data_IF_572009718224
#
_entry.id   IF_572009718224
#
_cell.length_a   1.000
_cell.length_b   1.000
_cell.length_c   1.000
_cell.angle_alpha   90.00
_cell.angle_beta   90.00
_cell.angle_gamma   90.00
#
_symmetry.space_group_name_H-M   'P 1'
#
loop_
_entity.id
_entity.type
_entity.pdbx_description
1 polymer ?
#
# COMPACT_ATOMS: atom_id res chain seq x y z
N UNK A 1 -22.27 2.30 46.04
CA UNK A 1 -24.35 3.14 47.17
C UNK A 1 -23.42 4.60 47.00
N UNK A 2 -25.20 5.58 47.44
CA UNK A 2 -24.85 6.68 47.32
C UNK A 2 -23.29 7.27 47.86
N UNK A 3 -23.72 8.62 47.09
CA UNK A 3 -24.46 9.74 47.23
C UNK A 3 -23.67 10.44 49.00
N UNK A 4 -23.36 11.99 49.06
CA UNK A 4 -24.36 13.15 48.66
C UNK A 4 -22.96 14.17 49.02
N UNK A 5 -23.09 15.63 48.72
CA UNK A 5 -24.28 16.62 48.09
C UNK A 5 -23.39 17.93 47.77
N UNK A 6 -23.23 18.45 46.69
CA UNK A 6 -23.16 19.84 46.91
C UNK A 6 -22.34 21.17 47.04
N UNK A 7 -22.15 22.06 46.21
CA UNK A 7 -22.26 23.31 45.03
C UNK A 7 -23.41 24.82 46.33
N UNK A 8 -22.77 25.45 45.80
CA UNK A 8 -22.31 26.29 44.58
C UNK A 8 -21.85 27.46 44.68
N UNK A 9 -21.51 28.19 43.69
CA UNK A 9 -21.28 29.85 43.41
C UNK A 9 -21.42 30.65 44.22
N UNK A 10 -20.81 32.65 44.21
CA UNK A 10 -20.80 32.83 43.13
C UNK A 10 -20.01 34.13 42.93
N UNK A 11 -19.78 35.21 41.89
CA UNK A 11 -18.69 36.16 41.57
C UNK A 11 -18.58 37.54 41.49
N UNK A 12 -17.44 38.33 41.00
CA UNK A 12 -17.82 39.66 39.92
C UNK A 12 -16.64 39.92 39.29
N UNK A 13 -17.09 40.58 38.14
CA UNK A 13 -16.08 41.23 37.43
C UNK A 13 -15.75 42.42 37.63
N UNK A 14 -14.75 43.14 37.39
CA UNK A 14 -14.38 44.80 36.65
C UNK A 14 -14.07 45.40 35.97
N UNK A 15 -13.54 45.88 35.06
CA UNK A 15 -12.63 46.56 34.10
C UNK A 15 -12.34 47.56 34.47
N UNK A 16 -10.95 47.81 34.20
CA UNK A 16 -10.75 49.16 33.69
C UNK A 16 -9.24 48.99 33.48
N UNK A 17 -8.85 50.03 32.57
CA UNK A 17 -7.17 50.23 31.96
C UNK A 17 -6.36 51.89 32.01
N UNK A 18 -5.22 51.75 31.70
CA UNK A 18 -4.52 52.82 31.69
C UNK A 18 -3.19 52.49 30.63
N UNK A 19 -2.55 53.27 30.09
CA UNK A 19 -1.24 54.04 29.29
C UNK A 19 0.00 53.33 29.76
N UNK A 20 1.34 53.68 29.28
CA UNK A 20 1.47 53.54 27.49
C UNK A 20 3.15 53.43 27.61
N UNK A 21 3.40 53.17 26.11
CA UNK A 21 5.07 53.80 25.58
C UNK A 21 5.93 52.88 25.32
N UNK A 22 6.31 53.06 24.43
CA UNK A 22 7.44 52.65 23.40
C UNK A 22 8.55 51.80 24.16
N UNK A 23 9.33 50.75 22.66
CA UNK A 23 10.38 51.34 22.19
C UNK A 23 9.80 50.71 20.70
N UNK A 24 10.57 50.83 19.40
CA UNK A 24 10.32 50.46 17.85
C UNK A 24 11.49 49.86 17.60
N UNK A 25 11.65 48.71 17.03
CA UNK A 25 12.27 48.37 15.97
C UNK A 25 11.87 47.86 14.77
N UNK A 26 12.05 48.59 13.39
CA UNK A 26 11.20 47.87 12.39
C UNK A 26 12.10 46.72 11.72
N UNK A 27 11.19 45.75 11.62
CA UNK A 27 11.58 44.28 10.83
C UNK A 27 10.22 44.01 9.78
N UNK A 28 10.36 43.91 8.77
CA UNK A 28 9.29 43.73 7.72
C UNK A 28 9.65 42.20 7.21
N UNK A 29 9.15 41.28 7.28
CA UNK A 29 8.60 39.78 7.69
C UNK A 29 7.93 39.71 6.65
N UNK A 30 7.82 40.64 5.51
CA UNK A 30 7.12 39.83 4.51
C UNK A 30 7.01 38.27 4.37
N UNK A 31 6.67 37.30 4.68
CA UNK A 31 6.69 35.98 4.41
C UNK A 31 6.02 35.87 3.39
N UNK A 32 6.72 36.07 1.67
CA UNK A 32 6.18 35.62 0.78
C UNK A 32 5.88 34.04 0.82
N UNK A 33 4.54 34.11 0.52
CA UNK A 33 4.20 32.81 -0.30
C UNK A 33 4.67 32.24 -1.24
N UNK A 34 5.68 31.84 -1.03
CA UNK A 34 6.42 30.66 -2.54
C UNK A 34 5.15 29.79 -2.99
N UNK A 35 4.70 30.50 -3.98
CA UNK A 35 3.48 30.41 -4.85
C UNK A 35 4.23 29.05 -5.43
N UNK A 36 4.44 27.66 -5.48
CA UNK A 36 5.07 26.67 -6.68
C UNK A 36 4.35 26.67 -7.72
N UNK A 37 5.47 27.29 -8.51
CA UNK A 37 4.72 27.05 -9.74
C UNK A 37 4.07 26.17 -10.92
N UNK A 38 3.15 26.89 -11.36
CA UNK A 38 1.82 25.78 -12.39
C UNK A 38 2.44 24.67 -13.09
N UNK A 39 4.34 24.71 -13.20
CA UNK A 39 4.81 23.87 -13.94
C UNK A 39 5.13 22.45 -13.23
N UNK A 40 4.82 22.60 -11.78
CA UNK A 40 5.35 21.56 -10.94
C UNK A 40 3.97 20.34 -10.61
N UNK A 41 3.42 20.42 -11.32
CA UNK A 41 1.98 19.59 -11.47
C UNK A 41 2.27 18.12 -11.76
N UNK A 42 2.22 16.95 -11.01
CA UNK A 42 2.62 15.72 -12.31
C UNK A 42 1.32 15.30 -13.55
N UNK A 43 2.01 15.61 -14.80
CA UNK A 43 1.32 15.25 -16.38
C UNK A 43 0.40 13.87 -15.80
N UNK A 44 -0.97 13.85 -15.73
CA UNK A 44 -1.45 12.61 -15.79
C UNK A 44 -2.28 12.49 -17.01
N UNK A 45 -1.30 11.25 -17.86
CA UNK A 45 -2.24 10.82 -19.34
C UNK A 45 -3.91 10.50 -18.68
N UNK A 46 -4.56 11.11 -19.79
CA UNK A 46 -5.80 10.82 -20.10
C UNK A 46 -6.19 9.89 -21.61
N UNK A 47 -7.11 9.01 -21.36
CA UNK A 47 -8.32 8.49 -22.66
C UNK A 47 -9.76 9.04 -21.96
N UNK A 48 -10.40 8.90 -23.22
CA UNK A 48 -12.11 9.39 -22.87
C UNK A 48 -12.73 8.23 -22.67
N UNK A 49 -13.41 7.54 -21.59
CA UNK A 49 -14.79 6.66 -21.83
C UNK A 49 -15.80 6.88 -21.51
N UNK A 50 -16.55 7.84 -22.35
CA UNK A 50 -17.86 8.67 -22.39
C UNK A 50 -18.81 7.34 -22.18
N UNK A 51 -19.59 7.85 -21.72
CA UNK A 51 -20.91 7.93 -22.03
C UNK A 51 -21.74 8.88 -21.96
N UNK A 52 -22.45 8.72 -23.34
CA UNK A 52 -23.43 9.94 -23.17
C UNK A 52 -23.32 10.90 -24.92
N UNK A 53 -24.54 11.18 -25.57
CA UNK A 53 -24.80 10.83 -26.75
C UNK A 53 -23.70 12.58 -27.70
N UNK A 54 -23.15 13.06 -26.61
CA UNK A 54 -22.31 14.46 -27.61
C UNK A 54 -20.89 13.61 -28.26
N UNK A 55 -20.60 12.38 -27.18
CA UNK A 55 -19.26 12.02 -28.26
C UNK A 55 -19.12 11.18 -29.62
N UNK A 56 -20.26 10.77 -30.43
CA UNK A 56 -20.69 10.46 -31.25
C UNK A 56 -19.56 11.43 -32.30
N UNK A 57 -19.70 12.77 -32.12
CA UNK A 57 -19.17 13.40 -32.62
C UNK A 57 -17.80 13.83 -33.18
N UNK A 58 -17.26 13.33 -32.08
CA UNK A 58 -15.34 14.05 -31.62
C UNK A 58 -14.86 12.46 -31.05
N UNK A 59 -15.21 11.11 -31.77
CA UNK A 59 -14.51 9.70 -30.89
C UNK A 59 -13.21 9.95 -31.12
N UNK A 60 -12.39 10.88 -31.06
CA UNK A 60 -10.95 10.84 -31.70
C UNK A 60 -9.79 11.78 -30.65
N UNK A 61 -11.13 12.82 -30.01
CA UNK A 61 -10.02 13.65 -29.21
C UNK A 61 -10.79 14.46 -27.76
N UNK A 62 -10.17 14.23 -27.27
CA UNK A 62 -10.07 14.87 -25.41
C UNK A 62 -10.49 16.26 -25.60
N UNK A 63 -9.72 16.88 -26.33
CA UNK A 63 -9.87 18.39 -26.22
C UNK A 63 -10.77 19.02 -26.56
N UNK A 64 -11.28 19.17 -28.19
CA UNK A 64 -12.30 19.27 -28.75
C UNK A 64 -13.82 18.98 -28.35
N UNK A 65 -13.81 17.49 -27.29
CA UNK A 65 -15.02 16.74 -27.36
C UNK A 65 -15.28 17.27 -25.33
N UNK A 66 -14.14 17.93 -24.77
CA UNK A 66 -14.33 18.42 -23.36
C UNK A 66 -14.51 19.91 -23.06
N UNK A 67 -14.27 20.53 -24.56
CA UNK A 67 -14.57 22.07 -25.00
C UNK A 67 -15.76 22.39 -25.39
N UNK A 68 -16.41 21.24 -26.47
CA UNK A 68 -17.33 21.25 -27.04
C UNK A 68 -19.01 20.24 -26.87
N UNK A 69 -18.66 19.46 -25.77
CA UNK A 69 -19.75 19.05 -25.05
C UNK A 69 -20.88 20.17 -24.30
N UNK A 70 -21.79 20.49 -24.54
CA UNK A 70 -22.53 21.32 -23.69
C UNK A 70 -22.39 21.03 -22.44
N UNK A 71 -22.15 21.76 -21.47
CA UNK A 71 -22.82 21.29 -19.68
C UNK A 71 -24.06 21.04 -19.74
N UNK A 72 -24.47 20.25 -18.97
CA UNK A 72 -26.02 19.97 -18.82
C UNK A 72 -25.72 19.51 -17.62
N UNK A 73 -26.75 19.75 -16.19
CA UNK A 73 -27.01 19.19 -14.86
C UNK A 73 -26.03 18.16 -14.68
N UNK A 74 -26.41 16.69 -15.46
CA UNK A 74 -25.98 15.55 -15.55
C UNK A 74 -25.52 14.95 -16.21
N UNK A 75 -24.50 15.60 -17.01
CA UNK A 75 -23.71 15.46 -18.28
C UNK A 75 -22.13 15.54 -17.38
N UNK A 76 -21.67 14.13 -16.94
CA UNK A 76 -20.77 13.90 -16.63
C UNK A 76 -19.41 13.48 -17.77
N UNK A 77 -18.57 14.06 -18.17
CA UNK A 77 -17.11 13.47 -18.77
C UNK A 77 -16.91 12.14 -17.82
N UNK A 78 -16.72 10.99 -18.72
CA UNK A 78 -15.91 10.16 -18.01
C UNK A 78 -14.34 10.44 -18.46
N UNK A 79 -13.74 10.55 -17.75
CA UNK A 79 -12.04 10.52 -18.51
C UNK A 79 -10.95 9.14 -17.42
N UNK A 80 -10.40 8.14 -18.43
CA UNK A 80 -9.72 6.99 -18.00
C UNK A 80 -8.31 7.40 -18.03
N UNK A 81 -7.53 7.69 -16.11
CA UNK A 81 -6.46 7.49 -16.43
C UNK A 81 -5.67 5.82 -17.05
N UNK A 82 -4.47 5.89 -18.00
CA UNK A 82 -4.01 4.78 -18.18
C UNK A 82 -3.03 4.26 -16.74
N UNK A 83 -2.82 3.16 -17.03
CA UNK A 83 -1.65 2.47 -16.35
C UNK A 83 -0.52 2.95 -17.05
N UNK A 84 0.53 3.91 -16.79
CA UNK A 84 2.03 3.54 -17.43
C UNK A 84 2.45 2.44 -17.34
N UNK A 85 2.63 1.53 -18.23
CA UNK A 85 2.99 -0.12 -18.15
C UNK A 85 4.13 -0.47 -17.55
N UNK A 86 5.60 0.89 -17.95
CA UNK A 86 6.79 0.25 -17.22
C UNK A 86 7.76 1.68 -17.17
N UNK A 87 6.71 2.33 -16.54
CA UNK A 87 7.50 3.91 -15.51
C UNK A 87 6.86 4.70 -14.14
N UNK A 88 7.69 5.96 -13.74
CA UNK A 88 7.35 6.67 -13.09
C UNK A 88 5.98 7.83 -13.86
N UNK A 89 5.31 8.46 -13.25
CA UNK A 89 3.92 9.48 -13.81
C UNK A 89 5.04 10.62 -14.89
N UNK A 90 5.23 10.21 -16.23
CA UNK A 90 6.12 11.11 -16.67
C UNK A 90 5.42 12.93 -16.69
N UNK A 91 6.20 13.45 -16.18
CA UNK A 91 5.55 15.26 -15.72
C UNK A 91 5.70 15.92 -16.86
N UNK A 92 4.89 16.92 -16.67
CA UNK A 92 5.32 18.35 -17.64
C UNK A 92 4.63 18.80 -18.78
N UNK A 93 5.00 20.17 -19.36
CA UNK A 93 3.78 20.61 -20.53
C UNK A 93 4.61 19.73 -22.07
N UNK A 94 6.33 19.63 -21.89
CA UNK A 94 6.60 18.57 -22.95
C UNK A 94 7.81 18.01 -21.77
N UNK A 95 8.69 16.92 -22.54
CA UNK A 95 8.48 16.13 -23.48
C UNK A 95 8.47 14.58 -23.64
N UNK A 96 6.98 14.01 -24.21
CA UNK A 96 6.78 13.39 -24.56
C UNK A 96 7.15 11.61 -23.76
N UNK A 97 6.34 10.46 -24.64
CA UNK A 97 5.03 11.05 -25.26
C UNK A 97 3.80 10.03 -24.53
N UNK A 98 2.67 10.94 -25.18
CA UNK A 98 1.44 9.88 -26.13
C UNK A 98 1.60 10.97 -27.43
N UNK A 99 1.08 10.02 -28.88
CA UNK A 99 1.02 11.14 -29.34
C UNK A 99 -0.46 10.87 -30.32
N UNK A 100 -0.99 11.84 -31.28
CA UNK A 100 -2.29 12.10 -31.53
C UNK A 100 -3.26 12.67 -30.51
N UNK A 101 -4.45 12.72 -31.12
CA UNK A 101 -5.75 13.43 -30.72
C UNK A 101 -6.34 12.48 -28.69
N UNK A 102 -6.03 11.53 -29.36
CA UNK A 102 -6.48 10.45 -28.06
C UNK A 102 -6.19 10.88 -26.75
N UNK A 103 -4.86 10.74 -26.31
CA UNK A 103 -4.55 12.00 -25.46
C UNK A 103 -3.97 13.17 -25.22
N UNK A 104 -4.76 13.48 -23.31
CA UNK A 104 -4.60 15.15 -22.90
C UNK A 104 -4.05 14.53 -21.71
N UNK A 105 -3.27 15.79 -20.75
CA UNK A 105 -2.87 15.89 -19.73
C UNK A 105 -4.31 16.61 -18.62
N UNK A 106 -4.11 15.89 -17.66
CA UNK A 106 -5.08 16.54 -16.70
C UNK A 106 -5.36 17.90 -16.47
N UNK A 107 -3.99 18.57 -16.52
CA UNK A 107 -4.13 19.70 -16.15
C UNK A 107 -4.26 20.80 -17.62
N UNK A 108 -4.19 19.96 -18.53
CA UNK A 108 -4.40 20.82 -19.82
C UNK A 108 -6.38 20.63 -20.12
N UNK A 109 -6.85 19.21 -19.90
CA UNK A 109 -8.27 19.31 -19.90
C UNK A 109 -8.94 20.12 -18.62
N UNK A 110 -8.11 20.24 -17.96
CA UNK A 110 -8.93 20.97 -16.56
C UNK A 110 -9.20 22.31 -17.00
N UNK A 111 -7.81 23.35 -17.06
CA UNK A 111 -7.88 24.45 -18.21
C UNK A 111 -8.85 24.55 -19.23
N UNK A 112 -9.09 23.47 -19.61
CA UNK A 112 -9.80 23.73 -21.06
C UNK A 112 -11.23 23.79 -21.37
N UNK A 113 -11.68 23.09 -20.14
CA UNK A 113 -13.27 23.30 -19.66
C UNK A 113 -12.96 23.85 -17.81
N UNK A 114 -13.19 24.92 -17.83
CA UNK A 114 -13.16 25.26 -16.48
C UNK A 114 -14.19 25.08 -15.41
N UNK A 115 -15.24 24.46 -16.28
CA UNK A 115 -16.79 24.57 -15.88
C UNK A 115 -17.31 23.40 -15.71
N UNK A 116 -17.15 22.14 -16.19
CA UNK A 116 -17.41 20.67 -16.81
C UNK A 116 -17.35 19.76 -15.62
N UNK A 117 -18.41 19.44 -15.30
CA UNK A 117 -17.79 18.29 -13.78
C UNK A 117 -17.13 16.95 -14.83
N UNK A 118 -16.21 16.23 -14.10
CA UNK A 118 -15.65 15.08 -14.43
C UNK A 118 -15.69 13.92 -14.01
N UNK A 119 -15.85 13.13 -14.13
CA UNK A 119 -15.29 11.63 -14.04
C UNK A 119 -13.99 10.73 -14.15
N UNK A 120 -13.23 11.05 -13.12
CA UNK A 120 -11.53 10.38 -13.39
C UNK A 120 -11.93 8.96 -12.91
N UNK A 121 -12.06 7.98 -14.34
CA UNK A 121 -11.47 6.83 -13.93
C UNK A 121 -10.20 6.36 -13.77
N UNK A 122 -9.55 5.91 -12.59
CA UNK A 122 -8.21 6.25 -12.44
C UNK A 122 -7.62 4.97 -11.83
N UNK A 123 -6.70 4.17 -12.25
CA UNK A 123 -5.78 3.15 -11.28
C UNK A 123 -5.87 3.27 -9.79
N UNK A 124 -5.80 2.49 -8.97
CA UNK A 124 -5.45 3.11 -7.46
C UNK A 124 -4.31 3.71 -6.95
N UNK A 125 -2.96 3.63 -8.01
CA UNK A 125 -1.80 3.70 -7.71
C UNK A 125 -1.77 5.04 -8.48
N UNK A 126 -2.38 5.36 -9.39
CA UNK A 126 -2.41 6.77 -9.85
C UNK A 126 -3.41 7.93 -9.36
N UNK A 127 -3.80 7.74 -7.70
CA UNK A 127 -4.63 8.38 -7.21
C UNK A 127 -4.25 9.48 -6.64
N UNK A 128 -3.43 9.66 -5.66
CA UNK A 128 -2.12 10.94 -5.27
C UNK A 128 -2.15 11.82 -6.33
N UNK A 129 -1.17 11.35 -7.32
CA UNK A 129 -0.99 12.20 -8.41
C UNK A 129 -2.15 12.93 -9.01
N UNK A 130 -3.05 11.89 -9.12
CA UNK A 130 -4.61 12.89 -9.53
C UNK A 130 -5.14 13.78 -8.83
N UNK A 131 -5.36 13.47 -7.10
CA UNK A 131 -5.43 14.77 -6.72
C UNK A 131 -4.74 15.60 -6.44
N UNK A 132 -3.05 15.53 -6.19
CA UNK A 132 -2.41 16.77 -6.13
C UNK A 132 -2.60 17.85 -7.53
N UNK A 133 -2.60 16.84 -9.27
CA UNK A 133 -3.09 17.79 -10.05
C UNK A 133 -4.25 18.61 -9.54
N UNK A 134 -5.21 17.31 -9.01
CA UNK A 134 -6.88 18.36 -8.97
C UNK A 134 -6.53 19.71 -7.79
N UNK A 135 -5.71 19.55 -6.83
CA UNK A 135 -5.49 21.14 -5.96
C UNK A 135 -4.99 21.72 -6.40
N UNK A 136 -3.57 21.78 -7.32
CA UNK A 136 -3.06 22.59 -8.10
C UNK A 136 -3.79 23.81 -8.85
N UNK A 137 -4.60 22.64 -9.35
CA UNK A 137 -5.70 23.02 -10.58
C UNK A 137 -7.29 23.20 -9.81
N UNK A 138 -6.95 23.54 -8.85
CA UNK A 138 -8.15 23.86 -7.49
C UNK A 138 -9.23 23.26 -8.07
N UNK A 139 -9.38 22.33 -8.66
CA UNK A 139 -10.43 21.17 -9.03
C UNK A 139 -11.59 20.22 -8.39
N UNK A 140 -10.93 20.17 -7.59
CA UNK A 140 -11.31 18.60 -6.61
C UNK A 140 -12.90 18.74 -6.46
N UNK A 141 -13.73 20.06 -6.12
CA UNK A 141 -15.06 20.32 -6.10
C UNK A 141 -16.07 19.92 -7.25
N UNK A 142 -15.39 19.88 -8.53
CA UNK A 142 -16.07 19.66 -10.02
C UNK A 142 -15.55 18.01 -10.35
N UNK A 143 -14.80 17.49 -9.69
CA UNK A 143 -14.18 16.05 -10.33
C UNK A 143 -14.61 14.82 -8.83
N UNK A 144 -15.49 13.89 -9.30
CA UNK A 144 -15.67 12.51 -8.82
C UNK A 144 -14.11 11.88 -9.18
N UNK A 145 -13.60 10.76 -8.73
CA UNK A 145 -12.93 9.65 -8.61
C UNK A 145 -13.28 8.10 -8.40
N UNK A 146 -13.22 7.46 -9.69
CA UNK A 146 -13.87 5.90 -9.80
C UNK A 146 -12.50 5.13 -9.75
N UNK A 147 -11.99 4.44 -8.66
CA UNK A 147 -11.00 3.73 -8.85
C UNK A 147 -11.44 2.47 -9.76
N UNK A 148 -10.19 2.14 -11.01
CA UNK A 148 -9.93 1.27 -11.76
C UNK A 148 -9.61 0.21 -11.29
N UNK A 149 -10.14 -0.36 -10.45
CA UNK A 149 -10.21 -1.88 -9.74
C UNK A 149 -9.23 -3.08 -10.90
N UNK A 150 -7.88 -3.08 -11.02
CA UNK A 150 -8.15 -4.34 -12.02
C UNK A 150 -8.50 -5.61 -11.91
N UNK A 151 -9.10 -6.21 -12.59
CA UNK A 151 -9.73 -7.81 -12.44
C UNK A 151 -8.76 -9.13 -11.71
N UNK A 152 -9.02 -9.01 -10.86
CA UNK A 152 -8.04 -10.35 -10.03
C UNK A 152 -8.35 -11.38 -10.67
N UNK A 153 -7.10 -12.18 -11.21
CA UNK A 153 -7.36 -13.35 -11.73
C UNK A 153 -8.78 -14.43 -10.74
N UNK A 154 -9.45 -15.03 -12.18
CA UNK A 154 -10.64 -15.92 -10.78
C UNK A 154 -9.79 -16.86 -10.52
N UNK A 155 -10.68 -17.37 -8.95
CA UNK A 155 -10.05 -18.89 -8.23
C UNK A 155 -10.24 -19.95 -9.20
N UNK A 156 -8.64 -20.17 -8.80
CA UNK A 156 -8.17 -21.83 -10.53
C UNK A 156 -6.72 -22.35 -9.76
N UNK A 157 -6.61 -23.36 -10.63
CA UNK A 157 -5.44 -24.17 -10.56
C UNK A 157 -4.01 -23.46 -10.61
N UNK A 158 -3.20 -23.38 -10.02
CA UNK A 158 -2.13 -22.74 -9.72
C UNK A 158 -1.34 -22.91 -10.88
N UNK A 159 -0.81 -21.44 -11.70
CA UNK A 159 -0.28 -21.08 -12.51
C UNK A 159 1.69 -21.10 -11.88
N UNK A 160 2.08 -21.17 -12.72
CA UNK A 160 3.69 -20.83 -12.41
C UNK A 160 4.66 -19.25 -12.89
N UNK A 161 4.83 -18.68 -11.61
CA UNK A 161 5.35 -17.34 -11.80
C UNK A 161 6.54 -17.37 -12.95
N UNK A 162 7.51 -18.19 -11.95
CA UNK A 162 8.81 -18.16 -12.17
C UNK A 162 9.23 -19.72 -11.94
N UNK A 163 10.39 -20.10 -12.04
CA UNK A 163 11.26 -21.79 -11.80
C UNK A 163 11.02 -21.99 -10.52
N UNK A 164 10.03 -22.87 -9.88
CA UNK A 164 10.48 -22.37 -8.63
C UNK A 164 8.78 -21.85 -7.45
N UNK A 165 8.67 -21.25 -8.29
CA UNK A 165 7.47 -20.42 -8.01
C UNK A 165 5.86 -20.09 -8.69
N UNK A 166 5.16 -21.35 -7.59
CA UNK A 166 3.63 -21.22 -8.18
C UNK A 166 2.35 -20.55 -7.51
N UNK A 167 1.88 -19.87 -8.06
CA UNK A 167 0.64 -19.10 -7.33
C UNK A 167 -0.51 -19.65 -7.77
N UNK A 168 -1.41 -19.62 -6.83
CA UNK A 168 -3.24 -19.23 -6.81
C UNK A 168 -3.92 -18.84 -6.46
N UNK A 169 -5.04 -18.42 -6.70
CA UNK A 169 -6.08 -18.07 -6.06
C UNK A 169 -7.44 -19.07 -5.54
N UNK A 170 -7.80 -18.68 -4.25
CA UNK A 170 -8.55 -19.26 -3.69
C UNK A 170 -9.81 -18.84 -2.75
N UNK A 171 -10.87 -19.00 -3.58
CA UNK A 171 -12.26 -18.83 -2.69
C UNK A 171 -12.76 -19.32 -1.81
N UNK A 172 -12.25 -19.12 -0.34
CA UNK A 172 -13.56 -20.21 1.10
C UNK A 172 -14.15 -19.52 1.43
N UNK A 173 -15.18 -20.56 0.76
CA UNK A 173 -16.69 -19.80 0.70
C UNK A 173 -17.24 -19.84 2.42
N UNK A 174 -17.86 -19.22 3.33
CA UNK A 174 -18.33 -19.88 4.38
C UNK A 174 -19.57 -18.46 4.82
N UNK A 175 -19.90 -17.85 5.90
CA UNK A 175 -20.78 -16.97 6.68
C UNK A 175 -20.67 -15.34 5.66
N UNK A 176 -19.02 -15.01 5.69
CA UNK A 176 -18.28 -14.52 4.53
C UNK A 176 -17.67 -14.86 3.52
N UNK A 177 -17.46 -14.52 2.55
CA UNK A 177 -15.93 -14.97 1.42
C UNK A 177 -15.20 -14.38 1.92
N UNK A 178 -14.25 -15.13 1.92
CA UNK A 178 -12.50 -15.09 2.21
C UNK A 178 -12.09 -15.30 0.88
N UNK A 179 -11.08 -14.11 -0.21
CA UNK A 179 -9.85 -13.96 -1.14
C UNK A 179 -8.68 -14.20 -0.63
N UNK A 180 -7.79 -15.77 -0.74
CA UNK A 180 -6.62 -16.24 -0.29
C UNK A 180 -6.11 -16.37 -1.91
N UNK A 181 -4.65 -15.55 -1.79
CA UNK A 181 -3.64 -15.44 -2.45
C UNK A 181 -2.54 -16.28 -2.01
N UNK A 182 -2.24 -17.32 -2.60
CA UNK A 182 -0.80 -18.23 -2.09
C UNK A 182 0.25 -18.62 -3.66
N UNK A 183 1.23 -18.69 -2.78
CA UNK A 183 2.09 -18.63 -3.58
C UNK A 183 3.12 -19.88 -2.65
N UNK A 184 3.23 -20.56 -3.55
CA UNK A 184 4.77 -21.71 -2.77
C UNK A 184 6.02 -21.79 -3.41
N UNK A 185 7.00 -21.47 -3.19
CA UNK A 185 8.51 -21.27 -3.05
C UNK A 185 9.27 -22.72 -2.96
N UNK A 186 9.68 -23.28 -4.08
CA UNK A 186 10.71 -24.36 -3.47
C UNK A 186 11.97 -24.39 -3.26
N UNK A 187 12.38 -24.04 -2.24
CA UNK A 187 13.51 -23.36 -1.74
C UNK A 187 14.68 -24.19 -2.04
N UNK A 188 14.45 -25.28 -2.59
CA UNK A 188 15.73 -26.34 -3.51
C UNK A 188 15.53 -25.58 -4.63
N UNK A 189 15.05 -24.69 -5.45
CA UNK A 189 15.35 -24.05 -6.58
C UNK A 189 16.86 -23.65 -7.08
N UNK A 190 17.48 -24.03 -8.15
CA UNK A 190 18.77 -23.75 -8.93
C UNK A 190 18.35 -21.86 -8.35
N UNK A 191 19.53 -21.49 -8.30
CA UNK A 191 19.23 -19.52 -8.74
C UNK A 191 18.38 -19.20 -7.73
N UNK A 192 17.12 -19.85 -7.37
CA UNK A 192 16.78 -18.83 -6.19
C UNK A 192 17.19 -18.47 -5.02
N UNK A 193 17.11 -17.17 -4.47
CA UNK A 193 17.23 -16.51 -4.03
C UNK A 193 16.10 -15.64 -3.11
N UNK A 194 16.19 -15.89 -1.72
CA UNK A 194 15.26 -14.84 -0.72
C UNK A 194 16.27 -13.78 -0.54
N UNK A 195 15.62 -12.41 -0.45
CA UNK A 195 16.07 -11.28 -0.61
C UNK A 195 15.31 -10.17 0.62
N UNK A 196 16.01 -8.78 1.13
CA UNK A 196 15.05 -8.50 2.12
C UNK A 196 14.94 -7.03 1.66
N UNK A 197 13.72 -6.35 1.66
CA UNK A 197 14.26 -4.66 1.67
C UNK A 197 15.47 -4.19 2.59
N UNK A 198 16.41 -3.31 1.95
CA UNK A 198 17.71 -3.01 2.25
C UNK A 198 17.38 -1.85 3.04
N UNK A 199 18.00 -1.08 4.30
CA UNK A 199 17.75 -0.04 4.97
C UNK A 199 18.52 1.13 4.39
N UNK A 200 17.70 2.31 4.27
CA UNK A 200 18.16 3.32 3.58
C UNK A 200 17.52 4.47 4.18
N UNK A 201 18.59 5.36 4.89
CA UNK A 201 18.07 6.65 6.24
C UNK A 201 17.98 7.63 5.91
N UNK A 202 17.80 8.25 4.35
CA UNK A 202 18.04 9.50 4.10
C UNK A 202 16.57 10.27 4.26
N UNK A 203 15.71 9.60 4.50
CA UNK A 203 14.49 9.92 4.83
C UNK A 203 13.96 10.44 6.40
N UNK A 204 15.54 10.19 6.94
CA UNK A 204 14.66 10.00 8.82
C UNK A 204 14.34 9.20 9.47
N UNK A 205 14.30 7.72 8.59
CA UNK A 205 13.82 6.41 9.17
C UNK A 205 14.94 5.69 9.04
N UNK A 206 14.56 4.34 9.29
CA UNK A 206 15.58 3.22 8.62
C UNK A 206 15.01 2.87 7.76
N UNK A 207 14.16 3.04 6.71
CA UNK A 207 13.59 1.87 5.38
C UNK A 207 13.08 3.51 4.54
N UNK A 208 13.23 3.78 3.57
CA UNK A 208 12.21 4.94 2.70
C UNK A 208 10.70 4.04 2.39
N UNK A 209 9.66 4.27 2.97
CA UNK A 209 8.50 3.52 2.67
C UNK A 209 8.05 3.48 1.28
N UNK A 210 7.72 2.15 0.74
CA UNK A 210 7.53 2.14 -0.72
C UNK A 210 6.16 0.69 -1.34
N UNK A 211 5.53 1.28 -2.18
CA UNK A 211 5.14 -0.12 -2.70
C UNK A 211 5.29 -1.55 -2.58
N UNK A 212 4.79 -2.88 -2.46
CA UNK A 212 5.40 -3.92 -3.16
C UNK A 212 5.76 -4.32 -3.90
N UNK A 213 4.60 -3.87 -5.04
CA UNK A 213 5.09 -3.72 -6.48
C UNK A 213 6.29 -2.98 -7.10
N UNK A 214 6.79 -1.48 -6.07
CA UNK A 214 8.16 -0.78 -6.80
C UNK A 214 8.95 -1.91 -6.24
N UNK A 215 8.69 -2.38 -5.07
CA UNK A 215 10.33 -3.28 -5.07
C UNK A 215 10.56 -4.52 -5.48
N UNK A 216 8.69 -4.94 -6.23
CA UNK A 216 9.14 -6.17 -7.31
C UNK A 216 10.03 -5.50 -8.35
N UNK A 217 9.36 -4.38 -9.19
CA UNK A 217 10.28 -4.25 -10.16
C UNK A 217 11.67 -3.53 -10.10
N UNK A 218 12.04 -2.73 -9.01
CA UNK A 218 13.09 -2.06 -8.91
C UNK A 218 14.05 -2.86 -8.40
N UNK A 219 13.71 -4.24 -7.93
CA UNK A 219 14.66 -4.93 -7.16
C UNK A 219 14.84 -6.59 -8.16
N UNK A 220 14.08 -6.23 -9.65
CA UNK A 220 13.90 -7.33 -10.47
C UNK A 220 13.94 -8.78 -10.09
N UNK A 221 12.74 -8.47 -8.97
CA UNK A 221 12.21 -10.03 -8.10
C UNK A 221 11.28 -10.44 -9.44
N UNK A 222 10.97 -11.78 -8.85
CA UNK A 222 10.01 -12.75 -9.35
C UNK A 222 8.62 -12.52 -8.83
N UNK A 223 9.04 -12.51 -7.33
CA UNK A 223 7.65 -12.20 -6.07
C UNK A 223 8.30 -11.37 -4.83
N UNK A 224 7.51 -10.64 -4.25
CA UNK A 224 7.17 -10.22 -2.88
C UNK A 224 6.15 -10.66 -2.19
N UNK A 225 6.09 -10.10 -0.89
CA UNK A 225 5.55 -9.83 -0.14
C UNK A 225 5.74 -8.66 0.77
N UNK A 226 4.63 -8.00 1.56
CA UNK A 226 5.16 -6.98 2.40
C UNK A 226 5.42 -7.70 3.64
N UNK A 227 6.52 -6.78 4.83
CA UNK A 227 6.77 -7.68 5.86
C UNK A 227 6.45 -7.44 6.99
N UNK A 228 7.06 -6.50 7.73
CA UNK A 228 6.96 -5.86 8.98
C UNK A 228 5.80 -4.88 9.04
N UNK A 229 5.56 -4.91 10.64
CA UNK A 229 4.85 -3.00 10.86
C UNK A 229 6.07 -2.15 11.22
N UNK A 230 5.47 -1.03 10.92
CA UNK A 230 6.24 0.32 10.89
C UNK A 230 5.89 1.23 12.01
N UNK A 231 6.31 2.37 12.10
CA UNK A 231 5.90 3.90 12.34
C UNK A 231 6.75 5.13 11.92
N UNK A 232 6.56 6.14 11.16
CA UNK A 232 5.37 6.73 11.46
C UNK A 232 4.20 5.91 10.98
N UNK A 233 3.28 5.76 11.14
CA UNK A 233 1.55 5.21 10.51
C UNK A 233 0.72 6.11 10.90
N UNK A 234 -0.20 6.25 9.72
CA UNK A 234 -1.50 7.40 9.71
C UNK A 234 -2.52 6.43 8.93
N UNK A 235 -3.53 5.91 8.97
CA UNK A 235 -3.89 5.04 7.87
C UNK A 235 -4.82 6.05 6.68
N UNK A 236 -5.18 7.85 6.93
CA UNK A 236 -6.03 8.62 6.25
C UNK A 236 -7.66 8.57 5.72
N UNK A 237 -7.55 9.07 5.00
CA UNK A 237 -9.13 8.89 4.45
C UNK A 237 -9.23 10.12 3.26
N UNK A 238 -9.53 9.53 1.79
CA UNK A 238 -9.13 9.32 0.39
C UNK A 238 -9.31 11.16 0.35
N UNK A 239 -10.41 12.18 1.03
CA UNK A 239 -10.60 13.46 0.50
C UNK A 239 -10.32 14.07 2.08
N UNK A 240 -10.44 13.62 2.86
CA UNK A 240 -10.67 14.66 3.92
C UNK A 240 -8.94 14.66 4.87
N UNK A 241 -8.36 13.18 4.73
CA UNK A 241 -7.01 13.68 5.64
C UNK A 241 -6.16 12.79 5.21
N UNK A 242 -4.77 12.96 4.92
CA UNK A 242 -3.64 12.34 4.49
C UNK A 242 -2.99 11.43 5.00
N UNK A 243 -2.65 10.32 4.75
CA UNK A 243 -1.99 8.90 5.10
C UNK A 243 -0.78 9.37 5.55
N UNK A 244 -0.07 8.91 6.50
CA UNK A 244 1.31 9.03 6.72
C UNK A 244 1.74 7.47 6.66
N UNK A 245 2.89 6.63 6.22
CA UNK A 245 4.23 7.26 5.19
C UNK A 245 3.34 7.83 3.57
N UNK A 246 3.41 8.20 2.92
CA UNK A 246 3.61 8.53 1.54
C UNK A 246 4.58 7.76 0.77
N UNK A 247 4.61 7.19 -0.25
CA UNK A 247 6.00 6.73 -1.10
C UNK A 247 7.03 7.38 -0.64
N UNK A 248 8.36 6.93 -0.57
CA UNK A 248 9.38 7.86 -0.06
C UNK A 248 9.82 8.62 0.85
N UNK A 249 8.89 8.11 1.70
CA UNK A 249 9.04 9.00 3.46
C UNK A 249 10.11 7.85 3.96
N UNK A 250 10.55 8.80 5.27
CA UNK A 250 11.65 7.74 6.18
C UNK A 250 10.63 6.97 6.76
N UNK A 251 10.41 5.95 7.02
CA UNK A 251 9.60 5.04 8.27
C UNK A 251 10.76 4.14 8.92
N UNK A 252 10.48 3.92 10.11
CA UNK A 252 11.56 2.56 11.36
C UNK A 252 10.30 1.49 11.64
N UNK A 253 11.32 0.12 11.15
CA UNK A 253 10.33 -1.18 11.40
C UNK A 253 9.84 -1.27 12.69
N UNK A 254 9.21 -1.73 13.52
CA UNK A 254 8.70 -2.24 14.14
C UNK A 254 9.76 -3.59 15.06
N UNK A 255 10.09 -4.61 14.03
CA UNK A 255 10.81 -5.96 14.27
C UNK A 255 11.92 -5.72 13.51
N UNK A 256 13.05 -6.96 13.79
CA UNK A 256 14.00 -7.17 12.95
C UNK A 256 14.01 -6.99 11.76
N UNK A 257 15.21 -6.23 10.77
CA UNK A 257 15.35 -6.37 9.71
C UNK A 257 16.81 -6.40 9.54
N UNK A 258 16.92 -7.81 9.18
CA UNK A 258 18.55 -7.79 8.71
C UNK A 258 18.50 -8.00 6.79
N UNK A 259 19.42 -7.48 6.15
CA UNK A 259 19.44 -7.88 4.76
C UNK A 259 21.36 -7.61 4.68
N UNK A 260 21.26 -8.66 3.29
CA UNK A 260 22.81 -8.95 3.03
C UNK A 260 23.82 -9.41 4.67
N UNK A 261 23.07 -9.58 5.44
CA UNK A 261 23.95 -9.80 6.80
C UNK A 261 24.16 -8.05 7.70
N UNK A 262 23.98 -7.45 6.96
CA UNK A 262 23.29 -5.78 7.27
C UNK A 262 22.39 -5.64 8.44
N UNK A 263 22.27 -5.20 9.88
CA UNK A 263 21.21 -4.95 11.05
C UNK A 263 20.94 -4.07 10.26
N UNK A 264 19.68 -3.72 9.20
CA UNK A 264 18.82 -2.70 9.38
C UNK A 264 17.83 -2.14 9.98
N UNK A 265 16.93 -2.70 10.69
CA UNK A 265 16.41 -2.60 12.16
C UNK A 265 16.56 -3.83 13.26
N UNK A 266 16.87 -3.10 14.37
CA UNK A 266 17.07 -4.33 16.05
C UNK A 266 15.90 -4.70 16.21
N UNK A 267 14.70 -4.37 15.85
CA UNK A 267 13.75 -4.57 16.85
C UNK A 267 13.30 -3.85 17.59
N UNK A 268 12.89 -2.25 17.76
CA UNK A 268 12.70 -0.95 18.76
C UNK A 268 11.62 -1.61 19.66
N UNK A 269 10.32 -2.12 19.16
CA UNK A 269 8.95 -2.10 19.45
C UNK A 269 8.76 -2.27 20.80
N UNK A 270 8.00 -2.46 21.64
CA UNK A 270 7.29 -3.14 22.75
C UNK A 270 5.97 -3.82 22.47
N UNK A 271 5.89 -3.74 21.51
CA UNK A 271 4.49 -4.30 20.89
C UNK A 271 4.78 -5.86 21.37
N UNK A 272 4.20 -6.94 21.96
CA UNK A 272 4.43 -8.54 22.25
C UNK A 272 3.82 -9.50 20.98
N UNK A 273 3.07 -8.46 19.64
CA UNK A 273 2.65 -9.22 18.59
C UNK A 273 4.27 -9.45 18.09
N UNK A 274 5.30 -8.37 17.79
CA UNK A 274 6.29 -8.93 17.22
C UNK A 274 7.76 -9.57 17.96
N UNK A 275 6.98 -10.94 17.96
CA UNK A 275 7.33 -12.26 18.48
C UNK A 275 8.23 -13.21 18.04
N UNK A 276 8.84 -13.26 16.57
CA UNK A 276 8.91 -14.06 15.70
C UNK A 276 9.56 -13.57 14.74
N UNK A 277 10.60 -14.49 13.98
CA UNK A 277 11.49 -13.58 12.69
C UNK A 277 11.44 -15.00 11.37
N UNK A 278 11.48 -14.53 10.37
CA UNK A 278 11.78 -15.65 9.76
C UNK A 278 13.61 -15.34 9.41
N UNK A 279 14.43 -16.26 9.34
CA UNK A 279 15.98 -15.86 9.41
C UNK A 279 16.48 -16.98 8.28
N UNK A 280 17.36 -16.33 7.65
CA UNK A 280 18.09 -17.33 6.40
C UNK A 280 19.79 -17.13 6.93
N UNK A 281 20.25 -18.16 6.57
CA UNK A 281 21.67 -18.02 7.36
C UNK A 281 22.55 -18.39 5.91
N UNK A 282 23.46 -17.99 6.05
CA UNK A 282 24.72 -17.62 5.24
C UNK A 282 24.64 -19.34 4.02
N UNK A 283 24.37 -19.96 4.91
CA UNK A 283 24.38 -20.92 3.64
C UNK A 283 22.85 -21.17 2.70
N UNK A 284 21.69 -20.44 2.74
CA UNK A 284 20.84 -20.21 2.42
C UNK A 284 19.86 -20.95 3.18
N UNK A 285 19.88 -21.86 4.57
CA UNK A 285 19.17 -22.84 4.91
C UNK A 285 17.82 -21.47 5.59
N UNK A 286 16.64 -22.18 5.66
CA UNK A 286 15.73 -20.93 6.08
C UNK A 286 15.06 -21.63 7.73
N UNK A 287 14.85 -21.02 8.34
CA UNK A 287 14.10 -21.00 9.70
C UNK A 287 13.05 -20.35 9.93
N UNK A 288 11.92 -20.26 10.91
CA UNK A 288 11.04 -19.49 11.38
C UNK A 288 11.45 -19.78 13.10
N UNK A 289 11.61 -18.82 13.39
CA UNK A 289 12.24 -18.76 15.24
C UNK A 289 11.13 -18.05 15.73
N UNK A 290 11.30 -18.07 17.18
CA UNK A 290 10.77 -17.14 18.45
C UNK A 290 11.41 -15.94 18.99
N UNK A 291 11.28 -14.92 18.92
CA UNK A 291 12.56 -13.61 18.71
C UNK A 291 13.22 -13.56 17.67
N UNK A 292 13.98 -12.57 18.03
CA UNK A 292 15.38 -12.64 16.87
C UNK A 292 15.72 -13.55 16.35
N UNK A 293 16.72 -13.21 15.26
CA UNK A 293 17.35 -14.22 14.45
C UNK A 293 18.32 -14.63 14.96
N UNK A 294 19.02 -15.61 14.73
CA UNK A 294 20.60 -16.13 15.37
C UNK A 294 21.66 -15.42 14.71
N UNK A 295 22.86 -15.45 15.18
CA UNK A 295 24.21 -14.66 14.63
C UNK A 295 24.38 -15.56 13.40
N UNK A 296 25.35 -14.88 12.00
CA UNK A 296 25.08 -15.39 10.99
C UNK A 296 24.03 -15.58 10.37
N UNK A 297 22.76 -14.84 10.59
CA UNK A 297 21.73 -15.02 9.35
C UNK A 297 22.10 -13.80 8.39
N UNK A 298 21.55 -14.23 7.25
CA UNK A 298 21.77 -13.22 6.25
C UNK A 298 21.22 -12.05 5.83
N UNK A 299 19.72 -12.98 5.88
CA UNK A 299 18.45 -11.64 5.82
C UNK A 299 17.29 -12.50 7.03
N UNK A 300 16.71 -11.27 7.37
CA UNK A 300 16.22 -11.48 8.74
C UNK A 300 15.13 -10.45 8.74
N UNK A 301 13.59 -11.14 8.97
CA UNK A 301 12.52 -10.70 8.30
C UNK A 301 11.75 -10.78 10.29
N UNK A 302 11.78 -9.88 10.90
CA UNK A 302 11.16 -10.19 12.17
C UNK A 302 9.59 -9.74 12.02
N UNK A 303 8.71 -9.87 12.80
CA UNK A 303 6.83 -9.81 12.29
C UNK A 303 6.56 -10.38 13.76
N UNK A 304 5.34 -10.40 13.89
CA UNK A 304 4.34 -11.73 14.30
C UNK A 304 2.71 -11.29 14.80
N UNK A 305 1.75 -12.01 15.30
CA UNK A 305 2.86 -13.23 16.34
C UNK A 305 3.06 -14.27 15.15
N UNK A 306 3.87 -15.40 15.76
CA UNK A 306 3.98 -16.57 15.65
C UNK A 306 2.67 -17.22 15.84
N UNK A 307 2.16 -17.94 14.61
CA UNK A 307 1.04 -18.36 14.83
C UNK A 307 1.12 -20.52 14.61
N UNK A 308 2.15 -21.00 14.23
CA UNK A 308 3.14 -21.95 14.11
C UNK A 308 4.39 -22.33 14.43
N UNK A 309 4.79 -23.33 15.54
CA UNK A 309 6.32 -23.76 15.72
C UNK A 309 5.95 -24.90 16.08
N UNK A 310 7.01 -26.48 15.12
CA UNK A 310 7.02 -27.40 15.00
C UNK A 310 5.27 -28.11 15.06
N UNK A 311 5.11 -27.84 14.26
CA UNK A 311 3.65 -28.19 13.90
C UNK A 311 2.63 -28.00 14.77
N UNK A 312 2.63 -27.11 16.10
CA UNK A 312 1.91 -26.51 17.29
C UNK A 312 1.32 -25.38 16.93
N UNK A 313 0.20 -25.06 17.14
CA UNK A 313 -0.21 -23.67 17.29
C UNK A 313 0.17 -22.96 18.59
N UNK A 314 0.61 -21.82 18.36
CA UNK A 314 0.95 -20.31 19.62
C UNK A 314 -0.08 -20.20 20.63
N UNK A 315 -0.23 -20.14 21.86
CA UNK A 315 -1.12 -19.25 22.57
C UNK A 315 -1.27 -17.46 21.74
N UNK A 316 -2.33 -17.37 21.86
CA UNK A 316 -2.98 -15.96 21.72
C UNK A 316 -2.69 -15.16 22.86
N UNK A 317 -1.77 -13.72 22.71
CA UNK A 317 -2.86 -12.88 23.60
C UNK A 317 -4.36 -12.67 24.03
N UNK A 318 -4.60 -12.85 25.13
CA UNK A 318 -5.80 -12.97 25.39
C UNK A 318 -6.63 -11.83 25.80
N UNK A 319 -5.89 -10.41 26.17
CA UNK A 319 -5.85 -9.51 26.35
C UNK A 319 -5.96 -8.69 24.78
N UNK A 320 -6.11 -9.06 23.47
CA UNK A 320 -5.83 -8.67 22.12
C UNK A 320 -6.87 -9.99 21.61
N UNK A 321 -8.08 -9.96 22.47
CA UNK A 321 -8.69 -10.83 21.40
C UNK A 321 -9.42 -10.42 20.20
N UNK A 322 -9.93 -9.56 19.74
CA UNK A 322 -10.77 -8.68 18.31
C UNK A 322 -9.31 -8.70 17.62
N UNK A 323 -8.01 -8.23 18.13
CA UNK A 323 -7.10 -8.54 16.71
C UNK A 323 -6.67 -9.73 16.20
N UNK A 324 -6.38 -10.69 16.82
CA UNK A 324 -6.39 -12.15 16.88
C UNK A 324 -7.69 -13.06 15.98
N UNK A 325 -9.15 -12.91 16.42
CA UNK A 325 -10.69 -13.86 16.02
C UNK A 325 -11.25 -12.64 15.16
N UNK A 326 -11.33 -10.87 14.83
CA UNK A 326 -11.53 -10.39 13.97
C UNK A 326 -11.05 -10.24 12.65
N UNK A 327 -11.63 -10.39 11.55
CA UNK A 327 -11.72 -10.83 10.10
C UNK A 327 -11.38 -9.34 9.24
N UNK A 328 -9.62 -9.51 8.74
CA UNK A 328 -9.23 -8.39 8.76
C UNK A 328 -8.02 -9.02 7.64
N UNK A 329 -7.98 -8.23 6.57
CA UNK A 329 -6.69 -8.16 5.58
C UNK A 329 -5.55 -8.80 6.53
N UNK A 330 -4.70 -10.03 5.98
CA UNK A 330 -3.32 -10.54 6.65
C UNK A 330 -2.88 -10.81 5.57
N UNK A 331 -0.94 -10.87 6.23
CA UNK A 331 -0.23 -11.67 5.14
C UNK A 331 0.74 -12.50 6.36
N UNK A 332 1.25 -13.77 5.46
CA UNK A 332 2.03 -14.26 6.59
C UNK A 332 2.67 -15.37 5.79
N UNK A 333 3.44 -15.93 6.31
CA UNK A 333 4.76 -17.41 5.98
C UNK A 333 4.34 -18.34 6.58
N UNK A 334 4.48 -19.32 5.84
CA UNK A 334 4.80 -20.90 6.31
C UNK A 334 5.90 -21.32 5.59
N UNK A 335 6.36 -22.00 6.55
CA UNK A 335 7.64 -22.78 5.90
C UNK A 335 7.24 -24.70 6.63
N UNK A 336 7.29 -25.34 5.56
CA UNK A 336 7.41 -26.77 5.75
C UNK A 336 8.63 -27.77 7.11
N UNK A 337 8.06 -28.68 7.44
CA UNK A 337 9.13 -29.77 8.33
C UNK A 337 10.41 -29.56 7.81
N UNK A 338 11.00 -29.84 6.42
CA UNK A 338 11.81 -30.02 5.36
C UNK A 338 12.70 -28.83 5.70
N UNK A 339 11.76 -27.57 5.61
CA UNK A 339 12.69 -26.06 5.01
C UNK A 339 12.94 -26.03 4.03
N UNK A 340 11.89 -26.84 3.22
CA UNK A 340 12.18 -26.84 1.22
C UNK A 340 11.19 -26.02 0.73
N UNK A 341 9.94 -25.63 1.63
CA UNK A 341 8.59 -25.17 0.99
C UNK A 341 8.35 -24.06 1.80
N UNK A 342 8.75 -22.51 1.16
CA UNK A 342 8.01 -21.32 1.90
C UNK A 342 6.69 -21.19 1.32
N UNK A 343 5.44 -21.02 1.68
CA UNK A 343 4.42 -20.21 1.48
C UNK A 343 4.06 -18.94 1.66
N UNK A 344 3.97 -17.53 0.66
CA UNK A 344 4.02 -16.77 1.22
C UNK A 344 2.28 -16.48 1.08
N UNK A 345 1.20 -16.23 1.98
CA UNK A 345 -0.15 -16.45 2.10
C UNK A 345 -0.60 -14.94 2.13
N UNK A 346 -1.26 -14.07 0.81
CA UNK A 346 -2.11 -13.40 1.33
C UNK A 346 -3.74 -13.38 1.64
N UNK A 347 -4.62 -12.40 2.31
CA UNK A 347 -5.79 -12.56 2.42
C UNK A 347 -6.43 -11.11 2.01
N UNK A 348 -7.25 -11.26 1.27
CA UNK A 348 -7.60 -9.75 1.18
C UNK A 348 -8.64 -9.56 2.07
N UNK A 349 -9.34 -8.35 2.54
CA UNK A 349 -10.14 -8.23 3.66
C UNK A 349 -11.17 -6.50 3.77
N UNK A 350 -11.83 -6.46 4.35
CA UNK A 350 -12.40 -5.20 4.38
C UNK A 350 -13.06 -4.34 3.33
N UNK A 351 -13.52 -5.65 1.95
CA UNK A 351 -14.55 -5.75 0.77
C UNK A 351 -15.65 -6.27 0.87
N UNK A 352 -16.91 -5.42 1.39
CA UNK A 352 -17.45 -6.11 1.16
C UNK A 352 -18.12 -6.70 -0.35
N UNK A 353 -19.29 -7.88 -0.23
CA UNK A 353 -19.42 -8.26 -1.74
C UNK A 353 -18.31 -9.26 -1.92
N UNK A 354 -17.14 -8.63 -1.63
CA UNK A 354 -15.49 -9.50 -2.46
C UNK A 354 -14.75 -10.67 -1.34
N UNK A 355 -14.27 -9.87 -0.27
CA UNK A 355 -13.40 -10.83 0.48
C UNK A 355 -14.01 -9.92 2.10
N UNK A 356 -14.10 -10.04 3.11
CA UNK A 356 -14.47 -9.60 4.42
C UNK A 356 -12.71 -9.70 5.28
N UNK A 357 -12.28 -10.66 4.91
CA UNK A 357 -10.99 -10.70 6.11
C UNK A 357 -10.67 -11.95 6.36
N UNK A 358 -9.64 -12.32 7.30
CA UNK A 358 -9.41 -13.93 8.08
C UNK A 358 -8.75 -13.34 8.96
N UNK A 359 -9.45 -14.02 10.79
CA UNK A 359 -8.81 -14.51 12.32
C UNK A 359 -7.30 -14.98 11.43
N UNK A 360 -6.41 -14.70 12.39
CA UNK A 360 -5.30 -15.10 12.67
C UNK A 360 -5.80 -16.86 12.76
N UNK A 361 -6.31 -17.16 13.87
CA UNK A 361 -6.72 -18.67 13.76
C UNK A 361 -7.06 -19.30 12.67
N UNK A 362 -7.99 -18.74 11.96
CA UNK A 362 -8.63 -19.63 10.22
C UNK A 362 -7.21 -19.27 9.47
N UNK A 363 -6.58 -18.38 9.53
CA UNK A 363 -5.26 -18.19 8.45
C UNK A 363 -4.47 -19.15 8.87
N UNK A 364 -3.88 -19.86 10.29
CA UNK A 364 -3.46 -20.74 11.32
C UNK A 364 -4.18 -22.30 10.36
N UNK A 365 -4.89 -22.22 10.09
CA UNK A 365 -5.93 -23.01 9.83
C UNK A 365 -5.07 -23.98 8.30
N UNK A 366 -5.44 -22.71 7.42
CA UNK A 366 -4.74 -22.23 6.11
C UNK A 366 -3.36 -22.90 6.02
N UNK A 367 -2.64 -22.31 7.06
CA UNK A 367 -0.91 -22.75 6.79
C UNK A 367 -1.01 -24.40 7.24
N UNK A 368 -1.32 -24.86 8.40
CA UNK A 368 -1.71 -26.36 8.80
C UNK A 368 -2.16 -27.06 7.34
N UNK A 369 -2.97 -26.26 6.86
CA UNK A 369 -3.54 -27.48 5.45
C UNK A 369 -2.79 -27.35 4.47
N UNK A 370 -1.83 -25.93 4.14
CA UNK A 370 -0.85 -26.06 3.38
C UNK A 370 0.62 -27.11 3.57
N UNK A 371 0.51 -27.08 4.64
CA UNK A 371 1.59 -28.04 5.24
C UNK A 371 2.51 -27.38 6.41
N UNK A 372 2.65 -26.41 6.54
CA UNK A 372 3.41 -25.55 7.23
C UNK A 372 3.47 -25.99 8.48
N UNK A 373 4.82 -26.19 9.05
CA UNK A 373 4.79 -26.88 10.72
C UNK A 373 5.20 -25.35 11.00
N UNK A 374 5.88 -24.27 10.60
CA UNK A 374 6.56 -22.72 11.50
C UNK A 374 5.71 -21.96 9.95
N UNK A 375 5.08 -20.90 11.13
CA UNK A 375 4.08 -20.13 10.48
C UNK A 375 4.69 -18.59 11.43
N UNK A 376 4.32 -17.48 10.72
CA UNK A 376 4.59 -16.54 11.24
C UNK A 376 3.45 -15.26 10.56
N UNK A 377 2.53 -14.41 11.12
CA UNK A 377 2.07 -13.20 10.83
C UNK A 377 3.01 -12.21 10.40
N UNK A 378 2.88 -11.55 9.38
CA UNK A 378 3.42 -10.18 8.94
C UNK A 378 2.26 -8.96 8.88
N UNK A 379 2.62 -7.99 9.13
CA UNK A 379 1.75 -6.86 8.71
C UNK A 379 0.53 -7.23 7.84
N UNK A 380 -0.26 -6.38 8.06
CA UNK A 380 -1.92 -6.69 8.09
C UNK A 380 -2.78 -5.67 7.24
N UNK A 381 -3.99 -5.45 7.06
CA UNK A 381 -4.69 -4.29 6.79
C UNK A 381 -4.64 -4.07 5.57
N UNK A 382 -3.94 -2.46 5.53
CA UNK A 382 -3.70 -1.62 4.07
C UNK A 382 -2.31 -2.45 3.51
N UNK A 383 -1.37 -3.09 4.57
CA UNK A 383 -0.39 -3.61 4.37
C UNK A 383 -0.46 -4.53 3.27
N UNK A 384 -1.20 -5.16 3.65
CA UNK A 384 -1.25 -6.73 2.70
C UNK A 384 -1.38 -6.95 1.57
N UNK A 385 -0.27 -7.47 0.88
CA UNK A 385 0.40 -6.99 -0.86
C UNK A 385 0.91 -8.11 -0.68
N UNK A 386 0.66 -9.10 -1.78
CA UNK A 386 1.61 -9.78 -2.51
C UNK A 386 1.63 -9.51 -4.37
N UNK A 387 2.89 -8.64 -4.43
CA UNK A 387 3.40 -8.92 -5.91
C UNK A 387 3.92 -9.46 -6.52
N UNK A 388 4.24 -9.62 -8.23
CA UNK A 388 4.63 -10.37 -8.78
C UNK A 388 4.91 -9.61 -10.03
N UNK A 389 6.22 -10.30 -10.86
CA UNK A 389 6.21 -10.44 -12.32
C UNK A 389 5.47 -11.32 -13.05
N UNK A 390 4.05 -11.15 -13.59
CA UNK A 390 3.20 -11.81 -14.59
C UNK A 390 3.30 -11.12 -16.09
N UNK A 391 3.25 -11.96 -17.06
CA UNK A 391 3.84 -11.62 -18.53
C UNK A 391 4.72 -10.37 -18.70
N UNK A 392 5.54 -10.46 -18.30
CA UNK A 392 6.68 -9.40 -18.45
C UNK A 392 6.79 -8.56 -16.79
N UNK A 393 4.77 -7.85 -17.17
CA UNK A 393 4.41 -6.40 -16.25
C UNK A 393 4.48 -6.87 -14.72
N UNK A 394 4.74 -6.04 -13.91
CA UNK A 394 4.85 -6.19 -12.51
C UNK A 394 3.40 -5.52 -11.71
N UNK A 395 2.83 -6.21 -11.13
CA UNK A 395 1.28 -6.35 -10.71
C UNK A 395 1.18 -6.94 -8.92
N UNK A 396 0.50 -6.15 -8.31
CA UNK A 396 -0.28 -7.05 -7.29
C UNK A 396 -1.09 -7.80 -7.66
N UNK A 397 -0.84 -9.32 -7.50
CA UNK A 397 -1.77 -10.30 -7.22
C UNK A 397 -2.92 -10.25 -6.54
N UNK A 398 -3.03 -9.63 -5.24
CA UNK A 398 -4.42 -8.82 -4.88
C UNK A 398 -5.27 -8.51 -5.06
N UNK A 399 -5.93 -7.77 -3.75
CA UNK A 399 -6.93 -6.35 -4.08
C UNK A 399 -6.19 -6.18 -2.71
N UNK A 400 -5.17 -5.23 -2.34
CA UNK A 400 -5.31 -4.30 -1.57
C UNK A 400 -6.17 -3.53 -1.06
N UNK A 401 -6.40 -2.28 0.16
CA UNK A 401 -7.09 -1.85 0.69
C UNK A 401 -6.77 -1.21 1.18
N UNK A 402 -5.88 0.16 0.83
CA UNK A 402 -5.15 1.41 1.11
C UNK A 402 -6.62 2.17 1.10
N UNK A 403 -6.34 3.23 2.61
CA UNK A 403 -7.38 3.91 2.15
C UNK A 403 -8.89 3.50 1.92
N UNK A 404 -8.86 2.22 2.51
CA UNK A 404 -10.29 1.83 1.42
C UNK A 404 -10.91 1.95 0.53
N UNK A 405 -9.83 2.42 -0.17
CA UNK A 405 -10.10 1.79 -1.89
C UNK A 405 -9.52 0.61 -2.01
N UNK A 406 -10.30 -0.04 -3.20
CA UNK A 406 -9.32 -1.90 -3.46
C UNK A 406 -8.43 -1.47 -4.59
N UNK A 407 -7.57 -2.42 -4.84
CA UNK A 407 -6.51 -2.16 -5.42
C UNK A 407 -5.34 -0.94 -4.99
N UNK A 408 -5.75 -0.22 -3.82
CA UNK A 408 -4.72 0.85 -3.40
C UNK A 408 -3.83 0.09 -2.65
N UNK A 409 -2.81 -0.32 -2.75
CA UNK A 409 -1.09 -0.70 -2.22
C UNK A 409 -0.96 0.57 -1.22
N UNK A 410 -0.65 0.03 0.15
CA UNK A 410 0.12 0.84 0.86
C UNK A 410 1.56 1.27 0.84
N UNK A 411 2.76 2.24 0.79
CA UNK A 411 3.59 2.50 0.96
C UNK A 411 4.17 1.74 2.31
N UNK A 412 5.08 0.77 2.78
CA UNK A 412 5.82 0.10 3.58
C UNK A 412 7.04 0.01 3.65
N UNK A 413 7.57 -0.17 4.99
CA UNK A 413 8.65 -0.04 5.24
C UNK A 413 9.39 -0.98 4.41
N UNK A 414 9.26 -2.14 4.37
CA UNK A 414 10.18 -3.54 4.36
C UNK A 414 8.74 -4.55 3.76
N UNK A 415 9.91 -5.37 2.76
CA UNK A 415 9.22 -6.79 2.22
C UNK A 415 10.09 -7.71 2.17
N UNK A 416 9.84 -9.09 1.91
CA UNK A 416 10.07 -9.66 1.25
C UNK A 416 10.24 -10.26 -0.12
N UNK A 417 11.33 -10.54 -0.53
CA UNK A 417 11.28 -10.51 -1.84
C UNK A 417 11.85 -12.25 -2.10
N UNK A 418 11.54 -12.79 -3.90
CA UNK A 418 12.12 -13.51 -4.36
C UNK A 418 12.90 -13.42 -5.68
N UNK A 419 13.90 -13.45 -5.82
CA UNK A 419 14.85 -13.47 -6.82
C UNK A 419 15.13 -14.60 -7.62
N UNK A 420 15.46 -14.77 -8.97
CA UNK A 420 15.86 -16.25 -9.63
C UNK A 420 16.74 -15.29 -10.49
N UNK A 421 18.12 -15.54 -9.41
CA UNK A 421 19.24 -15.58 -10.63
C UNK A 421 19.43 -16.39 -11.75
N UNK A 422 19.86 -15.57 -12.89
CA UNK A 422 20.58 -16.67 -13.84
C UNK A 422 21.30 -17.58 -13.39
N UNK A 423 21.62 -18.47 -14.38
CA UNK A 423 22.30 -19.57 -14.11
C UNK A 423 23.67 -19.16 -14.62
N UNK A 424 24.76 -19.05 -14.56
CA UNK A 424 25.98 -19.47 -15.00
C UNK A 424 26.69 -20.37 -15.85
#
# INVERSE_FOLDING_TARGET
MRSDRRAASAPLHAVLALLALLATLAGSATAADAAVSPSDAPFVPMETLVSGDCWGQWPEDVLAAVSRCKPAEHNRIALQVPDDADGPARVGVDAKACNGARCAGLAQVLQTAPTQRLLLRTPPARIDAVLAALDQAHARARVSIEPLVQPVPAPGAPITLAPGIRYWRQAVRGPQTVMLHIAEVDLATPGLQLVGTRGERSGGGEFLANPTTAFVRDGELALAINADYFLPFDGGHLFDKAFVPAAGQGVTAEGLAIDAGHLDSAAATSDARVNAALCVSTRNAVGIVRGSCPPGTRLGVGAGPLLLLDGKRQPREASRAEYYDGPEPRSALGLDRARRKLWMVVADGRQPGYSAGISLDALTAVLQQLGATSAINLDGGGSSTLAARVDGRVRALNRPIHTGIPGRERPVANQLGVRIAPRP
#
